data_IF_875176948762
#
_entry.id   IF_875176948762
#
_cell.length_a   1.000
_cell.length_b   1.000
_cell.length_c   1.000
_cell.angle_alpha   90.00
_cell.angle_beta   90.00
_cell.angle_gamma   90.00
#
_symmetry.space_group_name_H-M   'P 1'
#
loop_
_entity.id
_entity.type
_entity.pdbx_description
1 polymer ?
#
# COMPACT_ATOMS: atom_id res chain seq x y z
N UNK A 1 -12.38 -11.03 16.62
CA UNK A 1 -12.42 -9.88 15.13
C UNK A 1 -13.84 -9.13 15.05
N UNK A 2 -13.09 -7.93 14.46
CA UNK A 2 -14.72 -7.59 13.94
C UNK A 2 -15.26 -7.52 13.09
N UNK A 3 -16.57 -7.93 12.33
CA UNK A 3 -17.33 -8.01 11.22
C UNK A 3 -16.47 -7.26 9.83
N UNK A 4 -16.97 -7.55 8.60
CA UNK A 4 -16.29 -6.76 7.73
C UNK A 4 -17.24 -5.44 7.59
N UNK A 5 -18.99 -5.98 7.64
CA UNK A 5 -19.75 -4.69 7.64
C UNK A 5 -19.65 -3.82 8.48
N UNK A 6 -18.79 -3.46 9.42
CA UNK A 6 -18.55 -3.22 10.94
C UNK A 6 -17.54 -1.65 10.29
N UNK A 7 -16.74 -2.04 9.44
CA UNK A 7 -15.55 -1.38 9.22
C UNK A 7 -15.96 -0.38 8.19
N UNK A 8 -15.85 1.00 8.61
CA UNK A 8 -16.36 2.34 8.13
C UNK A 8 -15.10 2.64 7.45
N UNK A 9 -14.89 4.36 6.72
CA UNK A 9 -14.03 4.67 6.19
C UNK A 9 -12.88 5.32 7.78
N UNK A 10 -13.82 5.38 8.39
CA UNK A 10 -13.43 6.16 9.67
C UNK A 10 -11.81 4.93 10.25
N UNK A 11 -12.33 3.81 10.49
CA UNK A 11 -11.22 3.20 10.47
C UNK A 11 -10.24 2.32 9.67
N UNK A 12 -10.28 2.66 8.87
CA UNK A 12 -9.29 2.30 7.40
C UNK A 12 -8.87 3.94 7.38
N UNK A 13 -9.16 4.86 7.94
CA UNK A 13 -8.37 6.07 7.85
C UNK A 13 -7.60 5.89 9.15
N UNK A 14 -7.94 5.66 10.40
CA UNK A 14 -7.21 5.47 11.55
C UNK A 14 -6.34 4.84 11.49
N UNK A 15 -6.37 3.13 10.53
CA UNK A 15 -5.52 2.54 10.34
C UNK A 15 -4.37 3.13 9.63
N UNK A 16 -4.81 3.51 8.19
CA UNK A 16 -3.50 4.92 7.69
C UNK A 16 -2.56 5.65 8.93
N UNK A 17 -3.76 6.47 9.26
CA UNK A 17 -2.75 7.04 10.37
C UNK A 17 -1.58 6.57 11.40
N UNK A 18 -2.12 5.50 11.74
CA UNK A 18 -0.88 4.57 12.53
C UNK A 18 0.15 4.15 12.15
N UNK A 19 -0.26 4.08 10.86
CA UNK A 19 1.05 3.29 10.07
C UNK A 19 1.35 4.66 9.58
N UNK A 20 1.12 5.61 9.42
CA UNK A 20 1.84 7.38 9.40
C UNK A 20 2.62 7.44 10.44
N UNK A 21 2.02 7.33 11.71
CA UNK A 21 2.85 7.75 13.00
C UNK A 21 4.06 6.27 13.25
N UNK A 22 3.88 5.27 13.08
CA UNK A 22 5.07 4.58 12.65
C UNK A 22 6.01 4.26 11.97
N UNK A 23 6.10 5.72 10.84
CA UNK A 23 7.01 5.97 9.79
C UNK A 23 6.74 5.06 8.64
N UNK A 24 5.86 4.41 8.50
CA UNK A 24 5.51 4.33 7.15
C UNK A 24 5.85 5.31 5.63
N UNK A 25 6.59 4.40 4.71
CA UNK A 25 6.54 5.28 3.70
C UNK A 25 5.22 5.45 2.90
N UNK A 26 4.89 6.58 2.19
CA UNK A 26 3.19 6.71 1.05
C UNK A 26 3.28 5.47 0.70
N UNK A 27 4.20 4.85 -0.15
CA UNK A 27 4.14 3.87 -0.88
C UNK A 27 4.09 2.55 -0.99
N UNK A 28 4.14 2.02 0.64
CA UNK A 28 4.07 0.82 1.85
C UNK A 28 2.51 0.93 1.86
N UNK A 29 1.96 2.02 2.15
CA UNK A 29 0.95 2.50 3.43
C UNK A 29 -0.22 1.64 2.18
N UNK A 30 0.00 2.40 0.89
CA UNK A 30 -0.82 2.34 -0.39
C UNK A 30 -0.90 0.99 -0.86
N UNK A 31 -0.01 0.43 -0.54
CA UNK A 31 0.39 -1.44 -1.13
C UNK A 31 -0.81 -2.00 -0.07
N UNK A 32 -0.54 -1.11 1.25
CA UNK A 32 -1.45 -2.17 2.31
C UNK A 32 -2.60 -1.65 2.43
N UNK A 33 -3.46 -0.76 1.85
CA UNK A 33 -4.84 -0.30 1.89
C UNK A 33 -5.22 -1.13 0.59
N UNK A 34 -4.32 -1.39 -0.65
CA UNK A 34 -5.04 -1.52 -1.85
C UNK A 34 -4.86 -3.60 -1.57
N UNK A 35 -3.91 -3.25 -0.57
CA UNK A 35 -4.29 -5.79 -0.46
C UNK A 35 -6.34 -5.30 0.35
N UNK A 36 -6.20 -4.32 1.61
CA UNK A 36 -7.97 -4.31 1.89
C UNK A 36 -8.78 -3.64 0.97
N UNK A 37 -8.51 -3.25 0.17
CA UNK A 37 -9.62 -2.32 -0.85
C UNK A 37 -9.80 -4.28 -1.65
N UNK A 38 -8.62 -4.86 -1.99
CA UNK A 38 -9.22 -6.04 -2.86
C UNK A 38 -9.89 -6.93 -2.34
N UNK A 39 -9.58 -7.22 -0.52
CA UNK A 39 -10.47 -8.29 0.20
C UNK A 39 -11.87 -7.91 0.47
N UNK A 40 -12.03 -6.60 0.74
CA UNK A 40 -13.57 -5.73 0.13
C UNK A 40 -14.13 -6.24 -0.73
N UNK A 41 -13.45 -6.47 -1.97
CA UNK A 41 -13.67 -6.26 -3.35
C UNK A 41 -14.38 -8.31 -3.15
N UNK A 42 -13.56 -9.05 -3.03
CA UNK A 42 -13.44 -10.39 -2.98
C UNK A 42 -14.55 -10.41 -2.06
N UNK A 43 -14.63 -10.35 -0.82
CA UNK A 43 -15.77 -10.45 0.20
C UNK A 43 -17.32 -10.24 -0.39
N UNK A 44 -17.43 -8.73 -1.04
CA UNK A 44 -18.69 -8.72 -1.72
C UNK A 44 -19.08 -9.67 -2.73
N UNK A 45 -18.30 -9.91 -3.58
CA UNK A 45 -18.64 -10.22 -4.85
C UNK A 45 -18.52 -12.34 -4.56
N UNK A 46 -17.45 -12.89 -3.70
CA UNK A 46 -17.70 -14.13 -3.83
C UNK A 46 -17.76 -15.05 -2.25
N UNK A 47 -17.89 -14.29 -1.62
CA UNK A 47 -18.17 -14.70 0.34
C UNK A 47 -19.31 -14.52 0.43
N UNK A 48 -20.49 -14.42 -0.28
CA UNK A 48 -22.33 -14.56 -0.62
C UNK A 48 -22.32 -13.11 0.52
N UNK A 49 -21.43 -11.86 0.54
CA UNK A 49 -21.98 -10.61 1.49
C UNK A 49 -22.25 -9.68 0.32
N UNK A 50 -23.43 -10.02 -0.67
CA UNK A 50 -23.81 -8.99 -1.24
C UNK A 50 -23.98 -7.52 -0.82
N UNK A 51 -23.74 -6.50 -1.32
CA UNK A 51 -23.62 -4.81 -1.19
C UNK A 51 -23.24 -4.19 0.41
N UNK A 52 -22.05 -5.44 0.72
CA UNK A 52 -20.83 -4.95 1.30
C UNK A 52 -20.29 -3.71 0.46
N UNK A 53 -20.07 -2.69 1.30
CA UNK A 53 -19.57 -1.53 1.08
C UNK A 53 -18.18 -1.70 0.90
N UNK A 54 -17.10 -1.12 0.12
CA UNK A 54 -16.04 -0.94 0.52
C UNK A 54 -15.22 0.67 1.02
N UNK A 55 -14.70 0.31 2.70
CA UNK A 55 -14.81 1.55 3.09
C UNK A 55 -12.99 2.41 2.23
N UNK A 56 -12.44 1.49 2.08
CA UNK A 56 -11.13 2.05 1.58
C UNK A 56 -11.67 2.70 0.26
N UNK A 57 -12.76 3.19 -0.28
CA UNK A 57 -13.28 4.19 -1.10
C UNK A 57 -13.06 5.86 -1.09
N UNK A 58 -13.71 5.42 0.60
CA UNK A 58 -13.74 6.86 0.90
C UNK A 58 -12.43 7.71 1.86
N UNK A 59 -11.30 6.75 1.51
CA UNK A 59 -10.18 7.11 2.39
C UNK A 59 -9.13 7.90 1.10
N UNK A 60 -9.09 9.08 1.44
CA UNK A 60 -7.55 9.57 0.85
C UNK A 60 -6.26 8.81 0.77
N UNK A 61 -5.60 8.31 -0.03
CA UNK A 61 -4.39 7.94 0.77
C UNK A 61 -3.49 8.95 -0.63
N UNK A 62 -2.15 9.01 0.76
CA UNK A 62 -1.14 9.79 -0.21
C UNK A 62 -0.36 9.60 -1.59
N UNK A 63 -0.18 10.81 -2.06
CA UNK A 63 0.99 10.15 -3.28
C UNK A 63 2.24 9.27 -2.67
N UNK A 64 2.54 8.52 -3.45
CA UNK A 64 4.13 8.14 -3.41
C UNK A 64 5.61 9.05 -4.61
N UNK A 65 5.80 9.88 -3.76
CA UNK A 65 7.05 10.34 -4.08
C UNK A 65 7.97 9.66 -3.32
N UNK A 66 8.17 9.00 -3.69
CA UNK A 66 9.38 7.93 -4.56
C UNK A 66 10.17 7.28 -5.66
N UNK A 67 10.14 8.77 -6.05
CA UNK A 67 10.56 8.58 -7.69
C UNK A 67 12.40 8.37 -7.45
N UNK A 68 13.08 7.88 -8.15
CA UNK A 68 14.34 7.96 -8.51
C UNK A 68 14.92 8.63 -8.84
N UNK A 69 15.86 9.50 -7.75
CA UNK A 69 16.68 10.98 -7.53
C UNK A 69 17.99 11.07 -8.93
N UNK A 70 18.41 9.51 -8.85
CA UNK A 70 19.84 9.34 -9.66
C UNK A 70 19.69 8.10 -10.30
N UNK A 71 20.12 7.54 -11.22
CA UNK A 71 20.64 6.43 -12.11
C UNK A 71 22.35 6.54 -11.70
N UNK A 72 23.08 4.75 -11.87
CA UNK A 72 24.25 4.73 -11.92
C UNK A 72 24.53 5.08 -13.03
N UNK A 73 25.97 5.62 -12.76
CA UNK A 73 26.98 6.42 -13.51
C UNK A 73 27.57 4.68 -14.58
N UNK A 74 28.51 5.20 -15.51
CA UNK A 74 29.23 4.16 -16.18
C UNK A 74 30.32 3.68 -15.14
N UNK A 75 31.36 4.37 -14.81
CA UNK A 75 31.90 4.48 -13.77
C UNK A 75 32.33 3.66 -12.58
N UNK A 76 30.69 4.09 -12.03
CA UNK A 76 30.41 3.06 -10.87
C UNK A 76 29.69 1.59 -11.15
N UNK A 77 29.31 1.22 -13.09
CA UNK A 77 29.04 0.14 -13.39
C UNK A 77 30.02 -0.63 -13.56
N UNK A 78 30.95 -0.05 -14.05
CA UNK A 78 32.76 -0.51 -14.34
C UNK A 78 33.14 -1.15 -12.99
N UNK A 79 33.17 -0.21 -12.27
CA UNK A 79 33.65 -0.56 -10.95
C UNK A 79 32.77 -1.99 -10.08
N UNK A 80 31.55 -2.13 -9.74
CA UNK A 80 30.76 -3.08 -9.61
C UNK A 80 31.36 -4.05 -10.21
N UNK A 81 31.39 -4.60 -11.42
CA UNK A 81 31.22 -5.64 -12.32
C UNK A 81 32.88 -6.11 -11.80
N UNK A 82 33.99 -5.08 -11.86
CA UNK A 82 35.35 -5.76 -11.58
C UNK A 82 35.54 -5.94 -9.85
N UNK A 83 34.73 -5.70 -9.36
CA UNK A 83 34.65 -6.16 -7.84
C UNK A 83 34.02 -7.18 -7.66
N UNK A 84 32.59 -7.75 -8.43
CA UNK A 84 32.03 -8.96 -8.66
C UNK A 84 32.48 -9.91 -9.15
N UNK A 85 33.61 -9.49 -9.68
CA UNK A 85 34.23 -11.12 -10.56
C UNK A 85 33.49 -11.21 -12.30
N UNK A 86 32.58 -10.69 -12.38
CA UNK A 86 31.51 -11.01 -13.59
C UNK A 86 32.21 -10.60 -14.70
#
# INVERSE_FOLDING_TARGET
>A
GQALSRIGGHEVDALCEQWRGAGYKPASINRRAAVLRHVFTVAAKKWGMPGLHNPVRDVTLQAADDARTRRVSEAELDALCTATGS
#
